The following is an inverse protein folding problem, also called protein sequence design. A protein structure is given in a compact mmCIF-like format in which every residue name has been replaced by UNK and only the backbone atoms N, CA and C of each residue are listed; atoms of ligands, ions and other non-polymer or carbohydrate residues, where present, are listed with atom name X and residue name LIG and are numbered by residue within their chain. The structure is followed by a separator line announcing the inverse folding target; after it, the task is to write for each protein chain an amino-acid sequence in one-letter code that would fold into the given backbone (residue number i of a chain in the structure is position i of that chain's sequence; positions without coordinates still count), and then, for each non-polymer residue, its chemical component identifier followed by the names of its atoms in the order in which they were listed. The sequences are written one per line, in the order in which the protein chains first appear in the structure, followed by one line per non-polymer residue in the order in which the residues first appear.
data_IF_622992148118
#
_entry.id   IF_622992148118
#
_cell.length_a   1.000
_cell.length_b   1.000
_cell.length_c   1.000
_cell.angle_alpha   90.00
_cell.angle_beta   90.00
_cell.angle_gamma   90.00
#
_symmetry.space_group_name_H-M   'P 1'
#
loop_
_entity.id
_entity.type
_entity.pdbx_description
1 polymer ?
#
# COMPACT_ATOMS: atom_id res chain seq x y z
N UNK A 1 15.69 22.31 -4.18
CA UNK A 1 14.57 21.38 -4.29
C UNK A 1 14.70 20.81 -5.75
N UNK A 2 14.78 19.37 -5.75
CA UNK A 2 15.20 18.94 -7.25
C UNK A 2 13.65 19.30 -8.28
N UNK A 3 13.72 19.64 -9.37
CA UNK A 3 12.84 20.14 -10.12
C UNK A 3 12.37 19.18 -11.25
N UNK A 4 12.51 17.95 -10.71
CA UNK A 4 11.65 16.35 -11.65
C UNK A 4 11.53 15.78 -10.81
N UNK A 5 10.75 15.26 -11.92
CA UNK A 5 9.89 13.93 -11.27
C UNK A 5 10.41 12.56 -11.72
N UNK A 6 11.16 12.15 -10.83
CA UNK A 6 11.64 10.37 -10.39
C UNK A 6 10.61 9.40 -10.88
N UNK A 7 10.21 8.45 -11.72
CA UNK A 7 9.24 7.37 -11.74
C UNK A 7 9.75 6.40 -11.67
N UNK A 8 9.41 5.02 -11.16
CA UNK A 8 9.72 3.72 -11.00
C UNK A 8 8.74 3.02 -12.25
N UNK A 9 9.06 2.45 -13.06
CA UNK A 9 8.10 1.93 -14.39
C UNK A 9 8.29 0.72 -13.66
N UNK A 10 8.76 0.15 -12.54
CA UNK A 10 8.51 -1.90 -12.39
C UNK A 10 6.37 -1.43 -11.62
N UNK A 11 6.71 -3.14 -11.75
CA UNK A 11 5.14 -3.26 -10.58
C UNK A 11 4.96 -3.06 -10.09
N UNK A 12 3.79 -2.58 -9.20
CA UNK A 12 3.64 -2.15 -7.91
C UNK A 12 4.28 -2.45 -6.74
N UNK A 13 4.05 -4.30 -7.01
CA UNK A 13 4.62 -5.14 -5.79
C UNK A 13 6.01 -4.98 -5.61
N UNK A 14 6.84 -4.56 -6.84
CA UNK A 14 7.83 -4.51 -6.51
C UNK A 14 8.60 -3.36 -5.84
N UNK A 15 8.22 -2.20 -6.51
CA UNK A 15 7.47 -0.82 -5.51
C UNK A 15 7.74 -0.70 -4.06
N UNK A 16 6.73 -1.29 -4.14
CA UNK A 16 6.76 -2.01 -2.54
C UNK A 16 7.22 -2.13 -1.82
N UNK A 17 8.41 -3.32 -2.09
CA UNK A 17 9.33 -4.10 -1.79
C UNK A 17 10.73 -2.78 -1.44
N UNK A 18 10.73 -2.30 -1.86
CA UNK A 18 11.84 -0.89 -1.76
C UNK A 18 11.73 -0.01 -3.74
N UNK A 19 12.15 1.32 -3.20
CA UNK A 19 12.22 2.15 -4.22
C UNK A 19 13.13 3.66 -3.88
N UNK A 20 13.56 4.02 -4.79
CA UNK A 20 14.26 5.07 -4.95
C UNK A 20 13.55 6.41 -4.08
N UNK A 21 13.87 6.74 -2.96
CA UNK A 21 13.27 7.94 -1.83
C UNK A 21 12.76 9.23 -2.96
N UNK A 22 11.54 9.25 -2.93
CA UNK A 22 10.91 10.31 -3.57
C UNK A 22 10.20 10.02 -5.16
N UNK A 23 10.56 8.49 -5.48
CA UNK A 23 9.99 8.10 -6.65
C UNK A 23 8.39 7.79 -6.51
N UNK A 24 7.62 8.19 -7.66
CA UNK A 24 6.51 7.84 -7.63
C UNK A 24 6.08 6.55 -8.63
N UNK A 25 5.34 5.64 -8.15
CA UNK A 25 5.36 4.16 -8.71
C UNK A 25 4.45 4.61 -9.82
N UNK A 26 4.87 4.73 -11.32
CA UNK A 26 3.85 4.35 -12.55
C UNK A 26 4.26 2.74 -13.09
N UNK A 27 4.05 1.89 -12.97
CA UNK A 27 4.33 0.66 -13.64
C UNK A 27 3.87 1.01 -15.12
N UNK A 28 5.16 0.19 -15.71
CA UNK A 28 4.73 0.26 -17.56
C UNK A 28 3.30 -0.50 -17.60
N UNK A 29 3.01 -1.48 -17.33
CA UNK A 29 1.87 -2.21 -17.67
C UNK A 29 0.78 -1.13 -17.19
N UNK A 30 0.75 -0.39 -16.60
CA UNK A 30 -0.39 0.56 -15.84
C UNK A 30 -0.27 1.77 -16.60
N UNK A 31 1.07 1.83 -17.22
CA UNK A 31 1.10 3.59 -17.63
C UNK A 31 0.00 4.32 -18.02
N UNK A 32 -0.99 3.79 -19.13
CA UNK A 32 -2.11 4.85 -19.27
C UNK A 32 -3.28 4.44 -18.60
N UNK A 33 -2.98 3.82 -17.57
CA UNK A 33 -4.40 4.33 -16.01
C UNK A 33 -3.69 5.33 -14.76
N UNK A 34 -2.79 5.72 -15.34
CA UNK A 34 -1.90 6.78 -14.52
C UNK A 34 -1.24 8.00 -15.19
N UNK A 35 -1.96 8.46 -16.11
CA UNK A 35 -0.69 9.67 -16.65
C UNK A 35 -1.31 10.63 -15.96
N UNK A 36 -2.62 10.61 -15.30
CA UNK A 36 -2.48 11.96 -14.58
C UNK A 36 -1.84 11.85 -13.16
N UNK A 37 -1.14 11.35 -12.62
CA UNK A 37 0.26 11.10 -11.94
C UNK A 37 0.83 11.98 -12.55
N UNK A 38 1.29 12.22 -13.82
CA UNK A 38 2.43 12.56 -14.62
C UNK A 38 2.67 14.95 -14.52
N UNK A 39 3.20 15.45 -14.49
CA UNK A 39 2.96 16.64 -14.10
C UNK A 39 2.50 17.10 -15.30
N UNK A 40 1.81 18.68 -14.92
CA UNK A 40 1.03 18.79 -15.91
C UNK A 40 2.04 19.55 -17.37
N UNK A 41 2.90 20.51 -16.45
CA UNK A 41 4.07 20.98 -17.50
C UNK A 41 5.29 19.82 -18.20
N UNK A 42 4.63 20.04 -19.59
CA UNK A 42 5.53 18.70 -20.21
C UNK A 42 7.14 19.45 -20.18
N UNK A 43 7.48 20.65 -19.92
CA UNK A 43 8.78 21.00 -20.11
C UNK A 43 9.47 20.17 -18.40
N UNK A 44 8.53 20.16 -17.70
CA UNK A 44 9.62 19.18 -16.19
C UNK A 44 10.07 18.20 -16.67
N UNK A 45 11.34 17.75 -16.05
CA UNK A 45 12.42 16.99 -16.17
C UNK A 45 11.81 15.81 -15.87
N UNK A 46 11.55 14.43 -16.43
CA UNK A 46 10.65 13.15 -15.84
C UNK A 46 12.11 12.16 -16.01
N UNK A 47 12.29 11.12 -15.31
CA UNK A 47 13.69 10.51 -15.02
C UNK A 47 13.09 8.56 -14.20
N UNK A 48 13.02 8.01 -15.41
CA UNK A 48 12.27 6.72 -15.26
C UNK A 48 13.39 5.87 -15.14
N UNK A 49 13.20 4.98 -13.96
CA UNK A 49 13.92 3.79 -13.70
C UNK A 49 13.24 2.29 -12.92
N UNK A 50 14.41 1.24 -13.62
CA UNK A 50 13.71 0.42 -13.19
C UNK A 50 14.40 -0.92 -12.56
N UNK A 51 13.95 -2.67 -12.83
CA UNK A 51 14.81 -3.19 -12.31
C UNK A 51 16.65 -3.46 -12.76
N UNK A 52 17.06 -2.59 -13.39
CA UNK A 52 18.43 -2.83 -13.70
C UNK A 52 18.73 -2.30 -15.25
N UNK A 53 19.65 -3.12 -15.97
CA UNK A 53 20.36 -2.74 -17.28
C UNK A 53 19.46 -3.52 -17.89
N UNK A 54 18.95 -5.27 -17.73
CA UNK A 54 18.40 -5.74 -18.29
C UNK A 54 16.53 -5.41 -18.50
N UNK A 55 15.96 -4.68 -17.73
CA UNK A 55 14.68 -4.09 -17.71
C UNK A 55 14.79 -3.53 -18.30
N UNK A 56 13.42 -3.37 -19.87
CA UNK A 56 13.26 -2.68 -20.32
C UNK A 56 11.83 -1.59 -20.56
N UNK A 57 11.29 -1.68 -18.96
CA UNK A 57 10.09 -0.73 -18.42
C UNK A 57 10.85 0.58 -18.32
N UNK A 58 11.40 0.77 -17.72
CA UNK A 58 12.21 2.06 -17.75
C UNK A 58 12.24 3.31 -19.35
N UNK A 59 12.81 2.33 -20.47
CA UNK A 59 12.90 2.88 -21.88
C UNK A 59 11.42 2.90 -22.63
N UNK A 60 10.76 1.76 -21.97
CA UNK A 60 9.12 1.89 -22.59
C UNK A 60 7.82 2.84 -22.11
N UNK A 61 8.66 2.98 -20.82
CA UNK A 61 7.92 4.19 -20.22
C UNK A 61 7.73 5.23 -20.54
N UNK A 62 9.04 5.71 -20.55
CA UNK A 62 9.91 6.72 -21.39
C UNK A 62 9.71 7.04 -22.14
N UNK A 63 9.39 6.45 -23.44
CA UNK A 63 8.83 6.26 -24.81
C UNK A 63 7.12 6.72 -24.85
N UNK A 64 6.82 6.02 -24.06
CA UNK A 64 5.03 6.41 -24.01
C UNK A 64 5.04 8.02 -23.40
N UNK A 65 5.74 8.48 -22.19
CA UNK A 65 6.23 9.89 -21.81
C UNK A 65 6.84 10.99 -22.90
N UNK A 66 7.29 10.68 -24.01
CA UNK A 66 7.80 11.81 -24.91
C UNK A 66 6.55 11.66 -25.96
N UNK A 67 5.56 10.64 -26.35
CA UNK A 67 4.52 10.49 -27.08
C UNK A 67 3.49 11.28 -26.51
N UNK A 68 3.56 11.77 -25.31
CA UNK A 68 2.41 12.48 -24.54
C UNK A 68 2.90 13.65 -24.72
N UNK A 69 4.24 14.28 -25.03
CA UNK A 69 4.56 15.43 -25.50
C UNK A 69 5.76 16.11 -24.34
N UNK A 70 6.03 15.03 -23.57
CA UNK A 70 6.82 15.38 -22.59
C UNK A 70 8.67 15.50 -22.90
N UNK A 71 9.17 16.56 -22.68
CA UNK A 71 10.39 16.98 -23.98
C UNK A 71 11.82 16.72 -23.17
N UNK A 72 11.76 16.63 -21.48
CA UNK A 72 13.15 16.22 -21.40
C UNK A 72 13.17 15.17 -20.43
N UNK A 73 12.90 14.06 -20.88
CA UNK A 73 12.72 12.56 -20.34
C UNK A 73 14.54 11.74 -20.33
N UNK A 74 14.79 11.53 -19.19
CA UNK A 74 15.36 10.28 -18.68
C UNK A 74 15.30 8.68 -18.27
N UNK A 75 16.24 7.86 -18.68
CA UNK A 75 16.20 7.08 -17.94
C UNK A 75 17.41 6.52 -17.40
N UNK A 76 17.22 6.05 -16.25
CA UNK A 76 18.47 5.65 -15.35
C UNK A 76 18.71 3.96 -15.23
N UNK A 77 18.99 3.54 -16.23
CA UNK A 77 19.20 1.95 -16.69
C UNK A 77 19.47 1.10 -15.86
N UNK A 78 20.42 1.41 -15.29
CA UNK A 78 21.20 0.77 -14.21
C UNK A 78 20.02 0.55 -12.70
N UNK A 79 19.35 1.19 -12.62
CA UNK A 79 18.36 1.47 -12.09
C UNK A 79 18.12 1.29 -10.17
N UNK A 80 17.67 0.70 -9.80
CA UNK A 80 17.17 0.24 -8.26
C UNK A 80 18.15 -0.80 -8.00
N UNK A 81 18.80 -1.67 -8.08
CA UNK A 81 20.23 -2.16 -7.84
C UNK A 81 21.20 -1.66 -7.66
N UNK A 82 21.49 -0.83 -8.27
CA UNK A 82 22.67 0.17 -8.43
C UNK A 82 22.35 0.92 -7.84
N UNK A 83 21.14 1.81 -7.27
CA UNK A 83 20.81 2.60 -6.55
C UNK A 83 21.05 1.66 -5.53
N UNK A 84 20.56 0.49 -4.70
CA UNK A 84 20.99 0.32 -3.31
C UNK A 84 22.42 -0.15 -2.99
N UNK A 85 23.01 -0.47 -4.55
CA UNK A 85 24.82 -0.64 -3.99
C UNK A 85 25.46 0.65 -3.87
N UNK A 86 25.12 1.57 -3.79
CA UNK A 86 25.79 2.81 -3.59
C UNK A 86 25.28 3.83 -2.30
N UNK A 87 23.93 3.45 -1.77
CA UNK A 87 22.85 3.72 -1.02
C UNK A 87 22.38 3.43 0.15
N UNK A 88 22.37 2.05 0.36
CA UNK A 88 21.66 0.89 1.05
C UNK A 88 20.33 0.97 0.96
N UNK A 89 19.85 -0.29 0.98
CA UNK A 89 18.12 -0.40 0.72
C UNK A 89 17.33 0.62 1.14
N UNK A 90 17.02 1.66 0.15
CA UNK A 90 15.57 2.46 0.77
C UNK A 90 14.21 2.13 1.13
N UNK A 91 14.17 2.00 2.15
CA UNK A 91 12.83 1.71 2.53
C UNK A 91 11.59 2.30 1.40
N UNK A 92 10.82 1.75 1.00
CA UNK A 92 9.90 1.87 -0.07
C UNK A 92 9.45 3.85 0.38
N UNK A 93 9.34 4.27 -0.70
CA UNK A 93 8.76 5.75 -0.31
C UNK A 93 7.09 5.78 0.04
N UNK A 94 6.80 5.56 1.14
CA UNK A 94 4.70 5.73 1.06
C UNK A 94 4.76 6.25 0.23
N UNK A 95 3.52 5.46 -0.73
CA UNK A 95 2.96 6.32 -1.95
C UNK A 95 2.68 7.83 -2.16
N UNK A 96 3.60 8.24 -2.91
CA UNK A 96 3.12 9.80 -3.21
C UNK A 96 2.33 10.05 -4.16
N UNK A 97 0.90 9.91 -3.61
CA UNK A 97 -0.27 10.83 -3.84
C UNK A 97 -0.06 11.93 -4.23
N UNK A 98 -0.39 12.60 -5.19
CA UNK A 98 0.26 14.50 -5.53
C UNK A 98 -0.66 15.40 -4.71
N UNK A 99 0.76 16.08 -4.63
CA UNK A 99 0.94 17.46 -3.96
C UNK A 99 0.59 17.72 -2.44
N UNK A 100 0.85 17.76 -1.61
CA UNK A 100 0.29 18.33 -0.22
C UNK A 100 1.37 18.10 0.88
N UNK A 101 1.59 19.17 1.56
CA UNK A 101 2.38 19.30 2.70
C UNK A 101 2.84 17.54 3.69
N UNK A 102 3.95 17.23 3.76
CA UNK A 102 4.01 15.61 4.38
C UNK A 102 3.81 16.04 6.38
N UNK A 103 2.54 15.78 6.37
CA UNK A 103 2.88 15.32 7.56
C UNK A 103 2.83 14.55 8.28
N UNK A 104 4.05 13.38 9.07
CA UNK A 104 3.96 12.45 9.18
C UNK A 104 2.98 12.46 10.31
N UNK A 105 1.70 11.85 9.40
CA UNK A 105 0.62 11.29 10.73
C UNK A 105 1.25 9.60 10.46
N UNK A 106 1.55 9.34 11.50
CA UNK A 106 1.22 7.57 11.68
C UNK A 106 -0.02 7.77 12.35
N UNK A 107 -0.99 7.06 12.06
CA UNK A 107 -2.31 7.20 12.35
C UNK A 107 -1.89 6.71 13.51
N UNK A 108 -2.48 7.48 14.34
CA UNK A 108 -2.44 7.71 16.05
C UNK A 108 -3.59 6.02 15.88
N UNK A 109 -2.62 4.90 16.32
CA UNK A 109 -3.33 3.55 16.28
C UNK A 109 -3.95 3.46 17.67
N UNK A 110 -4.81 3.88 18.76
CA UNK A 110 -5.57 3.30 19.92
C UNK A 110 -5.56 2.03 19.91
N UNK A 111 -4.42 1.44 21.09
CA UNK A 111 -4.79 0.17 21.19
C UNK A 111 -6.14 -0.25 22.34
N UNK A 112 -6.52 -1.04 21.78
CA UNK A 112 -7.94 -1.27 22.53
C UNK A 112 -7.16 -2.14 24.13
N UNK A 113 -8.55 -2.66 24.36
CA UNK A 113 -8.14 -3.62 26.01
C UNK A 113 -6.96 -4.91 25.72
N UNK A 114 -7.26 -5.75 24.67
CA UNK A 114 -6.97 -6.62 24.43
C UNK A 114 -5.38 -6.54 23.50
N UNK A 115 -4.46 -7.79 23.83
CA UNK A 115 -3.32 -7.47 23.29
C UNK A 115 -3.64 -7.67 21.19
N UNK A 116 -2.89 -6.73 20.54
CA UNK A 116 -3.07 -6.90 19.20
C UNK A 116 -4.51 -5.74 19.10
N UNK A 117 -5.74 -5.56 19.59
CA UNK A 117 -6.80 -4.86 19.26
C UNK A 117 -6.35 -3.53 19.34
N UNK A 118 -7.13 -2.90 18.35
CA UNK A 118 -7.33 -1.76 18.01
C UNK A 118 -8.52 -1.24 18.32
N UNK A 119 -8.78 0.04 19.31
CA UNK A 119 -10.27 0.43 19.74
C UNK A 119 -11.17 1.52 18.33
N UNK A 120 -12.36 1.12 18.72
CA UNK A 120 -13.45 1.15 17.36
C UNK A 120 -13.21 2.30 16.84
N UNK A 121 -12.99 3.39 17.85
CA UNK A 121 -12.86 5.06 17.80
C UNK A 121 -12.07 5.01 16.93
N UNK A 122 -10.61 4.38 17.37
CA UNK A 122 -9.35 4.92 16.40
C UNK A 122 -10.14 4.31 15.28
N UNK A 123 -10.22 3.30 14.97
CA UNK A 123 -10.30 2.34 13.43
C UNK A 123 -11.48 3.52 12.83
N UNK A 124 -12.85 3.70 13.82
CA UNK A 124 -13.69 4.91 12.80
C UNK A 124 -12.75 5.93 12.37
N UNK A 125 -12.40 6.72 12.76
CA UNK A 125 -11.49 8.16 12.71
C UNK A 125 -10.47 7.97 11.69
N UNK A 126 -9.80 7.07 11.81
CA UNK A 126 -8.95 6.34 10.87
C UNK A 126 -9.54 6.26 9.67
N UNK A 127 -10.53 5.12 9.46
CA UNK A 127 -11.32 5.11 8.03
C UNK A 127 -11.96 6.50 8.08
N UNK A 128 -11.99 7.29 8.72
CA UNK A 128 -12.64 8.86 7.85
C UNK A 128 -11.59 9.97 7.35
N UNK A 129 -10.28 10.12 8.15
CA UNK A 129 -9.38 10.72 7.91
C UNK A 129 -8.59 10.54 6.60
N UNK A 130 -8.13 9.09 7.07
CA UNK A 130 -7.05 8.58 6.16
C UNK A 130 -6.97 7.01 5.92
N UNK A 131 -7.85 6.37 5.57
CA UNK A 131 -7.78 5.15 5.18
C UNK A 131 -6.80 4.42 4.49
N UNK A 132 -6.12 5.05 3.79
CA UNK A 132 -5.05 4.55 2.98
C UNK A 132 -3.56 4.47 3.89
N UNK A 133 -3.76 4.50 5.33
CA UNK A 133 -2.81 4.87 6.50
C UNK A 133 -2.74 2.97 6.72
N UNK A 134 -3.69 2.67 6.36
CA UNK A 134 -4.16 1.13 6.99
C UNK A 134 -4.19 0.23 5.82
N UNK A 135 -3.65 -0.94 6.19
CA UNK A 135 -4.01 -2.47 4.89
C UNK A 135 -5.01 -2.54 5.90
N UNK A 136 -6.19 -2.84 5.07
CA UNK A 136 -7.63 -3.75 5.70
C UNK A 136 -7.64 -5.39 4.61
N UNK A 137 -7.23 -5.83 5.55
CA UNK A 137 -7.37 -7.76 4.86
C UNK A 137 -8.41 -8.19 5.90
N UNK A 138 -9.22 -8.54 5.05
CA UNK A 138 -10.55 -9.96 5.37
C UNK A 138 -10.23 -10.48 4.93
N UNK A 139 -10.21 -11.79 6.21
CA UNK A 139 -10.03 -12.79 6.77
C UNK A 139 -11.35 -13.51 6.51
N UNK A 140 -12.58 -13.19 6.20
CA UNK A 140 -13.64 -13.91 6.01
C UNK A 140 -13.09 -15.09 4.58
N UNK A 141 -14.57 -15.58 4.19
CA UNK A 141 -14.24 -16.49 2.86
C UNK A 141 -14.39 -15.69 1.96
N UNK A 142 -14.26 -16.37 0.78
CA UNK A 142 -14.01 -15.14 -0.50
C UNK A 142 -15.65 -14.77 -1.13
N UNK A 143 -16.58 -15.68 -0.81
CA UNK A 143 -18.06 -15.53 -0.45
C UNK A 143 -18.38 -14.41 -0.06
N UNK A 144 -18.21 -14.46 1.52
CA UNK A 144 -18.95 -12.99 2.61
C UNK A 144 -17.96 -12.13 1.73
N UNK A 145 -16.61 -12.03 1.23
CA UNK A 145 -16.37 -10.80 0.66
C UNK A 145 -16.94 -10.01 -0.71
N UNK A 146 -16.86 -10.79 -1.29
CA UNK A 146 -17.77 -10.43 -2.57
C UNK A 146 -18.76 -10.16 -2.26
N UNK A 147 -19.49 -10.57 -1.40
CA UNK A 147 -21.35 -10.21 -0.80
C UNK A 147 -20.74 -8.63 -0.69
N UNK A 148 -19.91 -8.74 0.39
CA UNK A 148 -19.86 -7.28 1.15
C UNK A 148 -18.96 -6.97 1.96
N UNK A 149 -17.92 -6.14 1.56
CA UNK A 149 -16.77 -5.48 2.44
C UNK A 149 -16.16 -4.41 2.59
N UNK A 150 -15.47 -3.80 3.30
CA UNK A 150 -15.03 -2.16 3.25
C UNK A 150 -14.37 -2.04 2.51
N UNK A 151 -14.37 -1.05 1.77
CA UNK A 151 -14.13 -0.50 0.51
C UNK A 151 -12.52 -0.15 0.44
N UNK A 152 -11.49 -1.10 -0.39
CA UNK A 152 -10.32 -0.57 -0.43
C UNK A 152 -9.22 -1.93 1.14
N UNK A 153 -10.40 -2.80 1.04
CA UNK A 153 -10.44 -4.34 1.70
C UNK A 153 -9.50 -5.09 0.95
N UNK A 154 -8.49 -5.92 0.82
CA UNK A 154 -8.17 -7.05 0.59
C UNK A 154 -8.65 -8.37 0.97
N UNK A 155 -8.58 -9.82 0.26
CA UNK A 155 -9.42 -10.54 0.71
C UNK A 155 -8.30 -11.88 1.02
N UNK A 156 -7.77 -11.74 2.21
CA UNK A 156 -7.15 -13.28 2.53
C UNK A 156 -7.82 -14.30 3.22
N UNK A 157 -8.80 -15.55 2.50
CA UNK A 157 -9.07 -16.08 4.14
C UNK A 157 -8.23 -16.52 5.16
N UNK A 158 -8.69 -16.53 6.21
CA UNK A 158 -8.21 -17.24 7.37
C UNK A 158 -7.15 -18.46 6.67
N UNK A 159 -7.32 -19.43 6.15
CA UNK A 159 -7.50 -20.77 5.84
C UNK A 159 -6.04 -20.65 4.81
N UNK A 160 -6.15 -19.46 3.77
CA UNK A 160 -4.70 -19.04 3.31
C UNK A 160 -3.54 -18.05 3.74
N UNK A 161 -3.85 -17.86 5.04
CA UNK A 161 -3.32 -16.77 5.55
C UNK A 161 -1.97 -16.88 5.72
N UNK A 162 -1.56 -18.46 5.87
CA UNK A 162 -0.03 -19.09 6.09
C UNK A 162 0.65 -18.87 5.02
N UNK A 163 0.34 -19.16 3.68
CA UNK A 163 0.85 -19.76 2.26
C UNK A 163 0.76 -17.91 1.72
N UNK A 164 0.00 -16.65 2.43
CA UNK A 164 -0.19 -15.56 1.68
C UNK A 164 0.82 -14.51 3.05
N UNK A 165 0.82 -14.65 3.77
CA UNK A 165 1.51 -14.24 4.97
C UNK A 165 3.07 -13.35 4.50
N UNK A 166 3.84 -14.16 3.57
CA UNK A 166 4.77 -13.11 3.09
C UNK A 166 4.38 -12.08 2.36
N UNK A 167 3.48 -11.94 1.34
CA UNK A 167 2.78 -11.08 0.75
C UNK A 167 2.70 -9.84 1.43
N UNK A 168 2.39 -9.71 2.65
CA UNK A 168 1.67 -8.76 3.66
C UNK A 168 3.10 -7.77 3.83
N UNK A 169 3.02 -5.92 3.98
CA UNK A 169 3.83 -5.25 4.06
C UNK A 169 4.23 -5.15 5.22
N UNK A 170 5.65 -4.78 5.32
CA UNK A 170 6.52 -4.30 6.98
C UNK A 170 6.18 -2.69 6.98
N UNK A 171 5.41 -2.29 6.15
CA UNK A 171 5.78 -0.60 6.46
C UNK A 171 4.65 0.10 6.58
N UNK A 172 3.28 -0.93 6.66
CA UNK A 172 2.36 0.13 6.60
C UNK A 172 1.53 -1.24 7.71
N UNK A 173 0.68 -0.82 8.71
CA UNK A 173 -0.32 -1.20 9.39
C UNK A 173 -1.37 -2.03 8.88
N UNK A 174 -1.48 -3.09 9.15
CA UNK A 174 -2.20 -3.93 8.89
C UNK A 174 -3.26 -4.10 10.03
N UNK A 175 -4.34 -4.36 9.82
CA UNK A 175 -5.80 -4.55 10.26
C UNK A 175 -6.62 -5.71 9.48
N UNK A 176 -6.46 -6.84 10.37
CA UNK A 176 -7.55 -8.12 10.18
C UNK A 176 -8.77 -7.41 10.28
N UNK A 177 -10.19 -7.85 10.06
CA UNK A 177 -11.62 -7.80 9.74
C UNK A 177 -12.14 -9.06 9.67
N UNK A 178 -13.24 -9.50 9.97
CA UNK A 178 -14.10 -10.01 9.95
C UNK A 178 -15.59 -9.89 10.46
N UNK A 179 -16.74 -10.83 10.79
CA UNK A 179 -17.85 -10.21 11.02
C UNK A 179 -17.75 -10.50 12.72
N UNK A 180 -16.72 -10.98 13.42
CA UNK A 180 -17.60 -11.20 15.22
C UNK A 180 -15.90 -10.75 15.85
N UNK A 181 -14.61 -10.38 15.20
CA UNK A 181 -13.11 -10.66 15.86
C UNK A 181 -12.59 -11.65 15.88
N UNK A 182 -13.42 -13.19 15.78
CA UNK A 182 -13.08 -14.08 16.28
C UNK A 182 -11.85 -14.67 15.04
N UNK A 183 -11.91 -14.74 14.09
CA UNK A 183 -11.40 -15.15 12.68
C UNK A 183 -10.13 -14.40 12.71
N UNK A 184 -10.44 -13.03 12.82
CA UNK A 184 -9.90 -11.49 12.56
C UNK A 184 -8.77 -11.77 13.86
N UNK A 185 -8.96 -12.14 15.17
CA UNK A 185 -7.91 -12.82 16.45
C UNK A 185 -6.67 -13.60 16.13
N UNK A 186 -7.51 -14.72 15.18
CA UNK A 186 -6.68 -15.99 14.85
C UNK A 186 -5.54 -15.47 13.77
N UNK A 187 -5.97 -14.49 13.11
CA UNK A 187 -4.85 -14.00 12.04
C UNK A 187 -3.93 -13.27 12.56
N UNK A 188 -4.41 -12.60 13.23
CA UNK A 188 -3.48 -11.71 14.43
C UNK A 188 -2.42 -12.47 15.35
N UNK A 189 -2.81 -13.80 15.41
CA UNK A 189 -2.19 -14.76 16.32
C UNK A 189 -0.81 -15.57 15.39
N UNK A 190 -1.36 -15.72 13.83
CA UNK A 190 -0.43 -16.14 13.33
C UNK A 190 0.40 -15.20 12.44
N UNK A 191 -0.14 -14.63 12.60
CA UNK A 191 0.86 -13.71 11.84
C UNK A 191 1.63 -13.12 12.74
N UNK A 192 1.86 -13.01 14.13
CA UNK A 192 2.68 -12.38 15.11
C UNK A 192 3.68 -14.04 15.10
N UNK A 193 2.89 -15.39 14.98
CA UNK A 193 3.68 -15.95 15.13
C UNK A 193 4.52 -16.13 14.08
N UNK A 194 4.22 -15.87 12.63
CA UNK A 194 5.00 -16.15 11.66
C UNK A 194 5.89 -15.07 10.95
N UNK A 195 5.36 -13.68 11.42
CA UNK A 195 6.31 -12.90 10.71
C UNK A 195 5.94 -11.90 12.32
N UNK A 196 6.62 -11.28 13.48
CA UNK A 196 6.61 -10.77 14.60
C UNK A 196 7.10 -9.32 14.14
N UNK A 197 7.66 -9.06 12.60
CA UNK A 197 8.10 -7.94 12.56
C UNK A 197 6.84 -6.90 12.08
N UNK A 198 5.25 -7.74 11.70
CA UNK A 198 4.82 -6.87 10.99
C UNK A 198 4.14 -6.13 12.22
N UNK A 199 3.66 -5.26 11.51
CA UNK A 199 2.87 -4.03 12.71
C UNK A 199 1.04 -4.31 12.27
N UNK A 200 0.60 -5.49 13.13
CA UNK A 200 -0.57 -6.37 12.68
C UNK A 200 -1.47 -5.64 14.24
N UNK A 201 -2.96 -6.02 13.45
CA UNK A 201 -4.09 -5.11 14.32
C UNK A 201 -5.04 -5.85 14.09
N UNK A 202 -6.12 -6.03 14.99
CA UNK A 202 -7.34 -6.39 14.57
C UNK A 202 -8.38 -6.09 15.41
N UNK A 203 -9.82 -5.89 15.15
CA UNK A 203 -10.71 -5.32 15.58
C UNK A 203 -11.81 -6.48 16.08
N UNK A 204 -11.78 -6.30 17.59
CA UNK A 204 -12.74 -7.29 18.82
C UNK A 204 -13.66 -6.70 18.56
N UNK A 205 -15.25 -6.83 17.66
CA UNK A 205 -16.18 -6.29 17.96
C UNK A 205 -16.83 -6.78 16.32
N UNK A 206 -18.30 -6.88 16.93
CA UNK A 206 -19.80 -7.37 15.82
C UNK A 206 -18.82 -5.95 14.86
N UNK A 207 -19.16 -7.06 13.37
CA UNK A 207 -18.64 -6.11 12.31
C UNK A 207 -19.71 -6.00 11.23
N UNK A 208 -20.68 -5.16 10.68
CA UNK A 208 -21.79 -5.73 9.80
C UNK A 208 -20.77 -4.89 8.44
N UNK A 209 -20.97 -5.64 7.20
CA UNK A 209 -20.33 -5.10 5.80
C UNK A 209 -21.14 -4.71 4.89
N UNK A 210 -21.03 -3.57 4.35
CA UNK A 210 -22.61 -3.29 3.19
C UNK A 210 -22.17 -3.46 2.23
N UNK A 211 -22.79 -3.44 0.92
CA UNK A 211 -22.82 -3.99 -0.77
C UNK A 211 -22.14 -2.72 -1.08
N UNK A 212 -22.80 -1.68 -0.70
CA UNK A 212 -21.91 -0.14 -1.05
C UNK A 212 -20.82 0.25 -0.49
N UNK A 213 -19.75 -0.74 0.14
CA UNK A 213 -18.32 -0.93 1.12
C UNK A 213 -18.56 -0.25 1.94
N UNK A 214 -19.43 0.43 2.64
CA UNK A 214 -19.63 1.26 3.77
C UNK A 214 -19.56 -0.32 5.10
N UNK A 215 -19.18 0.23 6.34
CA UNK A 215 -19.40 -1.03 7.39
C UNK A 215 -19.98 -0.18 8.59
N UNK A 216 -20.25 -1.05 9.71
CA UNK A 216 -20.93 -0.28 11.02
C UNK A 216 -20.08 -1.50 11.82
N UNK A 217 -19.87 -0.98 13.20
CA UNK A 217 -19.08 -1.77 14.07
C UNK A 217 -19.81 -1.28 15.64
N UNK A 218 -20.02 -2.43 15.97
CA UNK A 218 -20.74 -2.31 17.73
C UNK A 218 -19.82 -3.03 18.14
N UNK A 219 -19.28 -2.19 19.47
CA UNK A 219 -18.37 -3.06 20.36
C UNK A 219 -19.33 -4.02 21.37
N UNK A 220 -18.64 -5.12 21.28
CA UNK A 220 -19.02 -6.48 22.79
C UNK A 220 -18.97 -5.54 23.65
N UNK A 221 -20.70 -5.41 24.23
CA UNK A 221 -20.90 -5.21 25.57
C UNK A 221 -20.41 -6.44 26.67
N UNK A 222 -19.69 -5.92 27.91
CA UNK A 222 -19.50 -7.03 28.88
C UNK A 222 -20.91 -7.62 29.31
#
# INVERSE_FOLDING_TARGET
KANFMLIDARPNLVFDKGAIPGAVNISDTEFDKHVDKLPADKATPLIYYCGGVDCVLSVKSADKARKLGYTDVKTFVEGYPEWVKLYGEAAAPAAASGAGAAAKSTASIEAGKEKGTITVASFERIMKENPDSLLLVDVRDAKEFKAATIKGAINIPISDLEKKIETLPKDKPIVFLCGTGARSGEAYDTAKLLRSELQVYFIDAEMKFNADGTFSIKERGK
#
